data_IF_946291629904
#
_entry.id   IF_946291629904
#
_cell.length_a   1.000
_cell.length_b   1.000
_cell.length_c   1.000
_cell.angle_alpha   90.00
_cell.angle_beta   90.00
_cell.angle_gamma   90.00
#
_symmetry.space_group_name_H-M   'P 1'
#
loop_
_entity.id
_entity.type
_entity.pdbx_description
1 polymer ?
#
# COMPACT_ATOMS: atom_id res chain seq x y z
N UNK A 1 -7.51 -22.18 8.18
CA UNK A 1 -7.07 -21.45 6.95
C UNK A 1 -8.30 -20.92 6.34
N UNK A 2 -8.91 -19.66 6.79
CA UNK A 2 -10.28 -19.18 5.88
C UNK A 2 -9.72 -18.71 4.73
N UNK A 3 -10.16 -19.23 3.74
CA UNK A 3 -10.33 -18.93 2.22
C UNK A 3 -9.92 -17.29 2.03
N UNK A 4 -9.08 -17.29 1.09
CA UNK A 4 -8.64 -15.67 0.62
C UNK A 4 -9.85 -14.99 -0.44
N UNK A 5 -11.02 -15.69 -0.71
CA UNK A 5 -11.75 -14.96 -1.53
C UNK A 5 -13.32 -15.22 -0.67
N UNK A 6 -13.11 -14.71 0.29
CA UNK A 6 -14.43 -14.84 0.93
C UNK A 6 -14.56 -13.16 0.83
N UNK A 7 -15.70 -12.55 -0.03
CA UNK A 7 -15.75 -11.11 0.29
C UNK A 7 -17.28 -10.98 1.23
N UNK A 8 -16.22 -10.81 2.40
CA UNK A 8 -17.13 -10.21 3.40
C UNK A 8 -18.39 -8.89 2.63
N UNK A 9 -19.79 -9.66 2.10
CA UNK A 9 -20.75 -9.16 2.14
C UNK A 9 -21.50 -9.18 2.86
N UNK A 10 -21.05 -7.94 3.79
CA UNK A 10 -22.24 -8.02 5.28
C UNK A 10 -23.21 -7.25 4.44
N UNK A 11 -24.30 -8.08 4.34
CA UNK A 11 -25.31 -7.47 3.60
C UNK A 11 -26.13 -6.15 3.72
N UNK A 12 -27.09 -5.52 3.39
CA UNK A 12 -27.79 -4.07 4.19
C UNK A 12 -28.27 -4.77 5.17
N UNK A 13 -27.41 -4.76 6.32
CA UNK A 13 -28.28 -5.22 7.66
C UNK A 13 -28.88 -3.46 7.51
N UNK A 14 -30.15 -4.12 8.18
CA UNK A 14 -30.99 -2.76 8.52
C UNK A 14 -30.80 -2.15 9.47
N UNK A 15 -29.80 -1.39 9.70
CA UNK A 15 -29.66 -0.81 11.13
C UNK A 15 -30.52 0.81 11.13
N UNK A 16 -31.46 0.32 10.81
CA UNK A 16 -32.59 1.56 11.36
C UNK A 16 -32.51 0.94 12.70
N UNK A 17 -31.29 1.98 13.75
CA UNK A 17 -31.06 1.96 14.94
C UNK A 17 -31.27 3.90 15.07
N UNK A 18 -32.22 4.14 15.99
CA UNK A 18 -32.74 5.10 16.07
C UNK A 18 -31.11 5.77 16.77
N UNK A 19 -30.77 6.73 16.61
CA UNK A 19 -28.94 7.06 17.09
C UNK A 19 -29.63 7.87 18.24
N UNK A 20 -30.47 7.78 18.84
CA UNK A 20 -30.82 8.58 20.99
C UNK A 20 -31.02 6.64 21.55
N UNK A 21 -30.84 5.69 21.01
CA UNK A 21 -30.60 4.86 21.60
C UNK A 21 -29.66 4.41 22.94
N UNK A 22 -29.76 4.88 24.01
CA UNK A 22 -28.57 4.57 25.01
C UNK A 22 -28.62 3.51 25.60
N UNK A 23 -28.88 2.46 25.14
CA UNK A 23 -28.55 1.18 25.13
C UNK A 23 -27.48 0.68 24.22
N UNK A 24 -27.56 1.23 23.24
CA UNK A 24 -26.60 0.65 21.97
C UNK A 24 -25.26 0.77 22.24
N UNK A 25 -24.53 -0.58 22.75
CA UNK A 25 -22.89 -0.51 22.28
C UNK A 25 -21.79 0.42 21.75
N UNK A 26 -22.53 0.47 20.35
CA UNK A 26 -21.88 1.34 19.51
C UNK A 26 -21.96 2.80 20.19
N UNK A 27 -22.73 3.46 20.68
CA UNK A 27 -23.06 4.87 21.33
C UNK A 27 -22.33 4.83 22.41
N UNK A 28 -21.69 3.96 23.51
CA UNK A 28 -21.06 3.75 24.57
C UNK A 28 -19.21 4.56 23.89
N UNK A 29 -19.15 3.23 22.94
CA UNK A 29 -17.52 3.79 22.39
C UNK A 29 -17.46 4.87 21.43
N UNK A 30 -18.55 5.64 21.40
CA UNK A 30 -18.62 6.63 20.38
C UNK A 30 -18.66 7.68 21.40
N UNK A 31 -19.22 7.65 22.41
CA UNK A 31 -18.90 8.70 23.59
C UNK A 31 -18.08 9.02 24.06
N UNK A 32 -17.47 7.66 24.41
CA UNK A 32 -15.94 7.50 24.98
C UNK A 32 -14.84 7.69 24.14
N UNK A 33 -14.80 8.17 22.95
CA UNK A 33 -13.76 8.03 21.84
C UNK A 33 -14.13 9.89 21.58
N UNK A 34 -15.29 10.80 22.18
CA UNK A 34 -15.70 11.95 21.92
C UNK A 34 -14.97 12.83 23.56
N UNK A 35 -15.61 11.86 24.11
CA UNK A 35 -14.44 11.94 25.92
C UNK A 35 -13.19 12.49 25.72
N UNK A 36 -12.46 12.09 24.79
CA UNK A 36 -10.94 12.46 24.83
C UNK A 36 -10.86 13.89 24.62
N UNK A 37 -9.82 13.58 25.05
CA UNK A 37 -9.16 15.21 25.23
C UNK A 37 -7.82 15.80 24.73
N UNK A 38 -7.21 16.21 24.50
CA UNK A 38 -5.91 16.89 24.01
C UNK A 38 -4.87 16.18 25.18
N UNK A 39 -3.94 15.52 24.79
CA UNK A 39 -2.77 15.51 26.07
C UNK A 39 -1.28 15.21 24.85
N UNK A 40 -1.09 16.05 24.83
CA UNK A 40 0.44 16.52 23.89
C UNK A 40 1.26 15.92 24.89
N UNK A 41 1.51 15.67 25.84
CA UNK A 41 2.39 14.71 26.22
C UNK A 41 2.75 13.32 26.24
N UNK A 42 1.80 12.72 26.12
CA UNK A 42 1.05 11.66 25.49
C UNK A 42 1.37 11.64 24.41
N UNK A 43 0.81 12.09 23.38
CA UNK A 43 1.00 12.55 21.87
C UNK A 43 2.88 12.94 21.77
N UNK A 44 3.62 13.75 22.61
CA UNK A 44 4.97 13.68 21.98
C UNK A 44 5.69 12.48 22.66
N UNK A 45 5.30 11.43 23.54
CA UNK A 45 5.67 10.62 23.58
C UNK A 45 5.69 9.64 22.27
N UNK A 46 5.10 8.85 21.79
CA UNK A 46 4.83 8.14 20.37
C UNK A 46 4.96 8.82 19.39
N UNK A 47 5.10 10.52 19.30
CA UNK A 47 5.79 10.99 17.71
C UNK A 47 7.43 10.89 17.54
N UNK A 48 7.70 11.00 19.34
CA UNK A 48 9.24 11.04 19.47
C UNK A 48 9.98 9.44 19.25
N UNK A 49 9.06 8.36 19.55
CA UNK A 49 9.22 6.98 19.03
C UNK A 49 9.24 7.15 17.60
N UNK A 50 8.14 7.09 17.09
CA UNK A 50 8.00 7.15 15.82
C UNK A 50 9.40 7.67 14.50
N UNK A 51 8.87 9.33 15.27
CA UNK A 51 10.10 10.04 13.96
C UNK A 51 11.33 9.86 14.32
N UNK A 52 12.04 9.70 15.41
CA UNK A 52 13.05 10.09 15.77
C UNK A 52 13.65 8.32 16.50
N UNK A 53 12.82 7.50 16.87
CA UNK A 53 13.17 5.81 17.51
C UNK A 53 13.73 6.41 19.18
N UNK A 54 13.58 7.46 19.62
CA UNK A 54 14.01 7.83 20.63
C UNK A 54 12.62 8.43 21.77
N UNK A 55 12.93 7.98 23.22
CA UNK A 55 11.96 9.00 24.01
C UNK A 55 12.15 10.40 24.08
N UNK A 56 11.30 11.12 24.86
CA UNK A 56 11.41 12.86 24.37
C UNK A 56 11.98 12.79 25.70
N UNK A 57 12.63 13.79 25.85
CA UNK A 57 13.97 14.44 27.05
C UNK A 57 13.43 15.37 27.94
N UNK A 58 13.56 15.19 28.96
CA UNK A 58 12.90 15.63 29.95
C UNK A 58 12.83 17.71 29.64
N UNK A 59 13.74 18.26 29.06
CA UNK A 59 13.62 19.57 28.43
C UNK A 59 12.36 19.70 27.64
N UNK A 60 12.29 18.45 26.66
CA UNK A 60 11.10 18.46 25.67
C UNK A 60 9.96 18.33 26.20
N UNK A 61 9.57 17.51 27.32
CA UNK A 61 8.48 16.96 28.05
C UNK A 61 7.94 18.44 29.02
N UNK A 62 8.97 19.17 29.48
CA UNK A 62 9.16 20.29 30.61
C UNK A 62 8.22 21.53 29.29
N UNK A 63 8.95 21.90 28.01
CA UNK A 63 8.78 22.50 27.06
C UNK A 63 6.84 22.72 26.97
N UNK A 64 6.69 21.14 26.75
CA UNK A 64 5.20 20.79 26.50
C UNK A 64 4.70 21.10 27.68
N UNK A 65 4.43 20.46 29.06
CA UNK A 65 3.97 20.77 30.10
C UNK A 65 3.78 22.27 30.95
N UNK A 66 4.85 23.09 30.39
CA UNK A 66 5.07 23.82 31.30
C UNK A 66 4.27 25.03 30.50
N UNK A 67 4.04 25.19 28.92
CA UNK A 67 3.03 26.03 28.46
C UNK A 67 1.73 26.37 28.83
N UNK A 68 1.51 27.89 29.02
CA UNK A 68 0.61 28.67 29.80
C UNK A 68 -0.70 28.19 29.78
N UNK A 69 -1.04 27.57 28.51
CA UNK A 69 -2.74 27.39 27.92
C UNK A 69 -2.40 26.34 27.01
N UNK A 70 -3.43 25.49 26.70
CA UNK A 70 -3.83 24.50 25.52
C UNK A 70 -3.06 24.87 24.55
N UNK A 71 -3.33 26.21 23.89
CA UNK A 71 -2.93 26.41 22.33
C UNK A 71 -1.26 26.53 22.51
N UNK A 72 -0.71 27.02 23.60
CA UNK A 72 0.84 27.22 23.94
C UNK A 72 1.09 25.66 23.74
N UNK A 73 0.73 24.56 24.73
CA UNK A 73 1.18 23.43 24.69
C UNK A 73 0.96 22.77 23.15
N UNK A 74 -0.11 22.98 22.46
CA UNK A 74 -0.31 22.75 20.45
C UNK A 74 0.73 23.52 19.99
N UNK A 75 0.92 24.47 20.08
CA UNK A 75 2.53 25.04 19.54
C UNK A 75 3.50 24.28 19.93
N UNK A 76 4.48 24.38 21.14
CA UNK A 76 5.47 23.97 21.38
C UNK A 76 4.91 21.89 21.04
N UNK A 77 4.30 21.34 21.10
CA UNK A 77 4.37 19.94 20.66
C UNK A 77 4.80 20.15 18.94
N UNK A 78 3.83 20.48 17.88
CA UNK A 78 3.81 20.87 16.62
C UNK A 78 5.14 21.27 16.72
N UNK A 79 6.04 22.10 17.24
CA UNK A 79 7.38 22.66 16.75
C UNK A 79 8.27 21.55 17.32
N UNK A 80 7.61 20.76 18.24
CA UNK A 80 8.68 19.16 18.48
C UNK A 80 8.93 18.22 17.10
N UNK A 81 7.22 17.98 16.55
CA UNK A 81 7.34 17.65 15.54
C UNK A 81 8.15 17.95 14.75
N UNK A 82 8.15 18.99 14.12
CA UNK A 82 8.64 19.77 12.84
C UNK A 82 10.11 19.80 13.17
N UNK A 83 10.54 19.44 14.56
CA UNK A 83 12.42 18.89 14.68
C UNK A 83 12.54 17.89 14.55
N UNK A 84 12.09 17.02 14.71
CA UNK A 84 11.84 15.51 14.54
C UNK A 84 11.92 15.10 13.47
N UNK A 85 11.01 15.75 12.51
CA UNK A 85 10.76 15.69 10.69
C UNK A 85 12.37 16.10 10.11
N UNK A 86 13.20 16.68 10.52
CA UNK A 86 14.23 17.19 10.34
C UNK A 86 15.70 16.94 10.84
N UNK A 87 15.28 15.94 12.26
CA UNK A 87 15.91 15.24 12.75
C UNK A 87 16.92 14.02 11.74
N UNK A 88 18.31 14.35 11.67
CA UNK A 88 18.78 12.92 10.87
C UNK A 88 18.52 11.28 11.25
N UNK A 89 18.51 11.25 12.18
CA UNK A 89 17.09 10.01 13.20
C UNK A 89 16.45 9.45 11.99
N UNK A 90 15.17 10.24 11.57
CA UNK A 90 13.85 10.67 11.22
C UNK A 90 14.54 9.41 9.50
N UNK A 91 15.66 9.37 9.24
CA UNK A 91 16.23 8.87 8.32
C UNK A 91 15.81 7.15 8.21
N UNK A 92 16.52 6.74 9.49
CA UNK A 92 16.15 5.35 10.34
C UNK A 92 15.12 5.02 10.61
N UNK A 93 13.85 5.96 10.74
CA UNK A 93 12.67 5.70 11.29
C UNK A 93 12.00 5.16 9.95
N UNK A 94 12.02 6.27 8.93
CA UNK A 94 11.43 5.99 7.68
C UNK A 94 11.86 4.63 6.57
N UNK A 95 13.43 4.18 7.14
CA UNK A 95 13.47 2.94 6.61
C UNK A 95 12.96 1.93 7.10
N UNK A 96 12.97 1.81 8.53
CA UNK A 96 11.89 0.60 9.42
C UNK A 96 10.77 0.98 8.86
N UNK A 97 10.16 1.76 8.84
CA UNK A 97 8.68 2.23 8.04
C UNK A 97 8.60 0.98 7.24
N UNK A 98 9.30 1.76 5.88
CA UNK A 98 9.37 1.63 4.70
C UNK A 98 9.82 -0.26 4.84
N UNK A 99 10.75 -0.59 5.05
CA UNK A 99 10.73 -2.13 5.08
C UNK A 99 9.77 -3.05 5.47
N UNK A 100 9.16 -2.59 6.73
CA UNK A 100 7.82 -3.18 7.24
C UNK A 100 6.39 -3.10 6.32
N UNK A 101 6.74 -2.04 6.01
CA UNK A 101 5.29 -1.63 5.22
C UNK A 101 5.54 -2.63 3.66
N UNK A 102 6.79 -2.66 3.03
CA UNK A 102 6.91 -3.60 1.57
C UNK A 102 7.39 -4.62 2.45
N UNK A 103 7.71 -5.11 3.56
CA UNK A 103 7.76 -6.39 3.80
C UNK A 103 9.48 -6.87 3.22
N UNK A 104 10.24 -6.12 3.21
CA UNK A 104 11.69 -6.22 2.27
C UNK A 104 12.48 -5.67 3.51
N UNK A 105 13.61 -6.49 3.49
CA UNK A 105 15.01 -6.63 4.23
C UNK A 105 16.16 -7.38 3.88
N UNK A 106 16.80 -7.64 4.06
CA UNK A 106 17.98 -8.29 3.82
C UNK A 106 18.50 -8.41 2.47
N UNK A 107 18.68 -10.03 2.16
CA UNK A 107 19.07 -10.21 0.58
C UNK A 107 17.93 -11.72 0.24
N UNK A 108 17.12 -11.77 -0.60
CA UNK A 108 17.24 -12.69 -2.00
C UNK A 108 18.05 -13.15 -2.61
N UNK A 109 18.33 -14.56 -3.40
CA UNK A 109 19.46 -14.80 -4.41
C UNK A 109 19.92 -14.14 -4.65
N UNK A 110 21.53 -13.52 -3.54
CA UNK A 110 22.25 -12.62 -3.80
C UNK A 110 21.77 -10.99 -4.48
N UNK A 111 20.30 -11.06 -4.36
CA UNK A 111 19.45 -9.61 -4.45
C UNK A 111 19.17 -8.65 -3.43
N UNK A 112 19.63 -7.45 -3.14
CA UNK A 112 19.29 -6.76 -2.08
C UNK A 112 17.86 -6.09 -2.21
N UNK A 113 17.00 -5.96 -0.96
CA UNK A 113 15.81 -6.05 -0.70
C UNK A 113 15.60 -4.75 -0.23
N UNK A 114 17.20 -4.18 0.24
CA UNK A 114 16.82 -3.11 1.03
C UNK A 114 16.63 -1.59 -0.21
N UNK A 115 16.70 -1.97 -1.05
CA UNK A 115 16.75 -0.67 -2.32
C UNK A 115 15.51 -0.54 -2.17
N UNK A 116 14.55 -1.06 -2.62
CA UNK A 116 12.84 -0.47 -2.29
C UNK A 116 12.43 0.26 -1.22
N UNK A 117 12.95 -0.68 -0.30
CA UNK A 117 12.43 0.50 1.16
C UNK A 117 13.28 1.67 1.56
N UNK A 118 14.44 1.86 0.58
CA UNK A 118 15.59 2.95 0.45
C UNK A 118 15.38 4.02 -0.13
N UNK A 119 14.06 3.63 -1.43
CA UNK A 119 13.53 4.76 -2.37
C UNK A 119 12.67 5.72 -1.38
N UNK A 120 11.53 4.48 -0.85
CA UNK A 120 10.89 5.30 -0.64
C UNK A 120 10.91 5.77 0.89
N UNK A 121 11.97 5.64 1.61
CA UNK A 121 12.65 6.61 3.09
C UNK A 121 13.14 7.69 1.74
N UNK A 122 13.72 7.54 1.42
CA UNK A 122 14.55 8.64 0.54
C UNK A 122 13.91 9.69 0.27
N UNK A 123 12.11 9.14 -0.56
CA UNK A 123 11.49 10.70 -0.99
C UNK A 123 10.61 11.00 0.22
N UNK A 124 10.60 10.30 1.19
CA UNK A 124 10.06 11.24 2.73
C UNK A 124 11.21 11.68 3.14
N UNK A 125 12.48 11.23 3.15
CA UNK A 125 13.03 12.67 4.13
C UNK A 125 13.12 13.70 3.12
N UNK A 126 13.45 13.46 1.97
CA UNK A 126 13.35 14.53 0.80
C UNK A 126 11.80 15.45 0.80
N UNK A 127 11.18 15.41 1.35
CA UNK A 127 9.78 15.38 1.40
C UNK A 127 9.20 15.71 -0.56
N UNK A 128 9.25 14.12 -0.88
CA UNK A 128 9.19 14.46 -2.55
C UNK A 128 7.69 13.75 -2.30
N UNK A 129 6.83 13.49 -3.68
CA UNK A 129 5.87 12.73 -3.81
C UNK A 129 5.85 11.62 -3.34
N UNK A 130 4.89 11.15 -3.10
CA UNK A 130 4.73 9.32 -3.10
C UNK A 130 4.45 9.02 -3.96
N UNK A 131 3.96 9.12 -5.03
CA UNK A 131 3.16 9.10 -6.70
C UNK A 131 4.62 8.72 -7.19
N UNK A 132 6.09 8.89 -6.78
CA UNK A 132 7.25 8.87 -7.31
C UNK A 132 7.72 7.51 -6.96
N UNK A 133 7.16 6.74 -5.88
CA UNK A 133 7.09 5.21 -6.22
C UNK A 133 6.50 4.54 -7.42
N UNK A 134 5.69 5.19 -7.73
CA UNK A 134 5.04 4.35 -9.04
C UNK A 134 5.79 4.91 -10.70
N UNK A 135 6.42 6.54 -10.53
CA UNK A 135 6.16 6.96 -11.77
C UNK A 135 8.18 7.46 -12.11
N UNK A 136 8.74 6.89 -10.53
CA UNK A 136 10.44 7.59 -11.02
C UNK A 136 10.72 6.58 -11.60
N UNK A 137 11.66 7.51 -12.83
CA UNK A 137 12.49 7.09 -13.96
C UNK A 137 13.78 6.62 -13.40
N UNK A 138 14.29 7.63 -12.47
CA UNK A 138 15.45 7.37 -11.75
C UNK A 138 15.68 7.31 -10.61
N UNK A 139 17.04 6.85 -10.20
CA UNK A 139 17.20 6.93 -8.36
C UNK A 139 16.29 5.78 -7.59
N UNK A 140 16.39 4.92 -8.14
CA UNK A 140 14.80 3.89 -8.39
C UNK A 140 15.68 2.75 -7.08
N UNK A 141 17.18 2.97 -7.07
CA UNK A 141 17.94 1.96 -5.99
C UNK A 141 18.99 2.69 -5.05
N UNK A 142 18.39 3.58 -4.26
CA UNK A 142 19.45 4.29 -3.49
C UNK A 142 19.81 3.25 -1.87
N UNK A 143 20.93 3.70 -1.82
CA UNK A 143 21.85 2.98 -0.40
C UNK A 143 21.66 3.76 0.89
N UNK A 144 21.12 3.07 1.95
CA UNK A 144 21.11 3.49 2.99
C UNK A 144 21.88 3.45 3.62
N UNK A 145 23.00 4.27 4.51
CA UNK A 145 24.06 4.11 5.44
C UNK A 145 23.43 4.31 7.31
N UNK A 146 23.06 3.24 8.04
CA UNK A 146 22.57 3.37 8.96
C UNK A 146 24.20 4.34 9.86
N UNK A 147 25.66 4.47 9.71
CA UNK A 147 25.97 4.60 10.49
C UNK A 147 25.64 6.53 10.23
N UNK A 148 25.60 6.83 9.26
CA UNK A 148 25.34 8.66 8.62
C UNK A 148 23.73 8.71 9.06
N UNK A 149 23.00 7.72 8.94
CA UNK A 149 21.85 8.00 8.82
C UNK A 149 21.52 8.64 6.90
N UNK A 150 22.30 8.43 5.92
CA UNK A 150 22.32 8.83 4.92
C UNK A 150 21.74 8.28 3.78
N UNK A 151 21.24 8.91 2.57
CA UNK A 151 21.23 8.02 1.66
C UNK A 151 21.85 8.22 0.58
N UNK A 152 22.31 7.63 -0.06
CA UNK A 152 23.54 7.43 -1.43
C UNK A 152 22.67 7.33 -2.60
N UNK A 153 22.21 8.07 -3.63
CA UNK A 153 21.27 8.14 -5.03
C UNK A 153 21.93 7.16 -5.90
N UNK A 154 21.78 6.13 -6.61
CA UNK A 154 21.58 5.10 -7.60
C UNK A 154 20.21 4.64 -8.09
N UNK A 155 20.85 4.15 -9.23
CA UNK A 155 19.74 3.61 -10.34
C UNK A 155 19.84 2.17 -10.43
N UNK A 156 18.71 1.47 -10.64
CA UNK A 156 19.04 0.26 -10.88
C UNK A 156 19.23 -0.31 -11.44
N UNK A 157 20.11 -1.64 -11.75
CA UNK A 157 20.61 -2.04 -13.46
C UNK A 157 20.08 -3.47 -13.19
N UNK A 158 18.48 -3.69 -13.73
CA UNK A 158 17.71 -4.90 -13.87
C UNK A 158 17.36 -4.83 -15.53
N UNK A 159 18.22 -4.86 -16.39
CA UNK A 159 17.66 -4.48 -18.16
C UNK A 159 16.01 -4.05 -18.39
N UNK A 160 16.03 -2.70 -17.72
CA UNK A 160 14.27 -2.46 -18.17
C UNK A 160 14.78 -1.66 -19.12
N UNK A 161 14.29 -1.08 -19.99
CA UNK A 161 14.02 0.07 -20.45
C UNK A 161 13.47 1.51 -19.73
N UNK A 162 12.57 1.49 -19.34
CA UNK A 162 12.59 2.10 -18.62
C UNK A 162 11.55 1.98 -16.92
N UNK A 163 12.30 2.56 -16.27
CA UNK A 163 11.70 2.43 -14.36
C UNK A 163 10.53 2.90 -14.46
N UNK A 164 9.66 2.50 -13.15
CA UNK A 164 8.25 2.96 -12.89
C UNK A 164 8.24 2.85 -11.25
N UNK A 165 9.12 3.72 -11.09
CA UNK A 165 10.16 3.18 -9.18
C UNK A 165 9.70 2.15 -8.98
N UNK A 166 9.25 1.55 -7.73
CA UNK A 166 9.48 0.38 -7.18
C UNK A 166 8.62 -0.68 -7.98
N UNK A 167 7.60 -0.47 -8.65
CA UNK A 167 7.20 -1.74 -10.01
C UNK A 167 8.32 -2.47 -10.50
N UNK A 168 9.32 -1.76 -11.03
CA UNK A 168 10.49 -2.27 -11.95
C UNK A 168 11.92 -2.32 -10.95
N UNK A 169 11.69 -2.44 -9.28
CA UNK A 169 12.70 -2.46 -8.86
C UNK A 169 13.14 -4.38 -8.72
N UNK A 170 14.38 -4.10 -8.63
CA UNK A 170 15.10 -6.10 -8.29
C UNK A 170 14.51 -6.82 -7.21
N UNK A 171 15.40 -5.79 -6.27
CA UNK A 171 15.09 -6.69 -5.44
C UNK A 171 13.09 -6.74 -4.71
N UNK A 172 12.34 -5.97 -4.85
CA UNK A 172 10.84 -6.36 -5.05
C UNK A 172 10.50 -7.69 -6.09
N UNK A 173 11.06 -7.30 -7.22
CA UNK A 173 10.74 -8.79 -8.42
C UNK A 173 11.28 -9.81 -8.13
N UNK A 174 12.02 -9.85 -6.83
CA UNK A 174 13.20 -10.94 -6.41
C UNK A 174 12.30 -12.02 -5.87
N UNK A 175 11.88 -10.90 -4.65
CA UNK A 175 11.33 -11.12 -3.44
C UNK A 175 9.81 -11.79 -3.91
N UNK A 176 9.23 -11.10 -4.57
CA UNK A 176 7.63 -11.47 -4.74
C UNK A 176 7.52 -12.70 -6.04
N UNK A 177 8.76 -13.56 -6.42
CA UNK A 177 8.90 -14.22 -7.62
C UNK A 177 7.57 -15.34 -7.13
N UNK A 178 6.39 -15.75 -8.27
CA UNK A 178 5.46 -16.81 -8.11
C UNK A 178 5.67 -17.16 -8.89
N UNK A 179 4.67 -18.35 -9.56
CA UNK A 179 4.06 -18.74 -10.51
C UNK A 179 2.95 -17.56 -11.01
N UNK A 180 3.21 -17.21 -12.50
CA UNK A 180 2.55 -15.91 -12.85
C UNK A 180 2.75 -14.56 -12.25
N UNK A 181 3.62 -14.90 -11.92
CA UNK A 181 4.31 -13.58 -10.82
C UNK A 181 2.81 -12.75 -10.30
N UNK A 182 1.95 -13.70 -9.97
CA UNK A 182 0.73 -13.04 -8.99
C UNK A 182 0.87 -12.70 -7.66
N UNK A 183 1.88 -13.13 -7.06
CA UNK A 183 2.59 -12.50 -5.93
C UNK A 183 3.47 -10.85 -5.96
N UNK A 184 3.70 -10.70 -6.93
CA UNK A 184 4.22 -9.60 -7.75
C UNK A 184 2.69 -8.74 -7.44
N UNK A 185 1.66 -9.01 -8.05
CA UNK A 185 0.86 -8.28 -8.44
C UNK A 185 0.06 -8.34 -7.01
N UNK A 186 -0.05 -8.59 -5.77
CA UNK A 186 -0.50 -8.89 -4.97
C UNK A 186 -0.19 -8.13 -4.14
N UNK A 187 1.56 -8.18 -4.26
CA UNK A 187 2.28 -6.94 -3.18
C UNK A 187 1.73 -5.66 -4.11
N UNK A 188 1.31 -5.69 -4.83
CA UNK A 188 1.50 -4.16 -5.70
C UNK A 188 0.12 -3.65 -5.10
N UNK A 189 -1.29 -4.44 -4.93
CA UNK A 189 -2.41 -3.84 -5.24
C UNK A 189 -2.80 -4.21 -3.80
N UNK A 190 -1.84 -4.94 -2.26
CA UNK A 190 -1.70 -4.57 -0.96
C UNK A 190 -1.02 -3.20 -0.58
N UNK A 191 -0.22 -2.80 -1.49
CA UNK A 191 1.05 -2.37 -0.37
C UNK A 191 0.13 -0.63 -1.16
N UNK A 192 -0.52 -0.65 -1.96
CA UNK A 192 -1.16 0.96 -2.65
C UNK A 192 -2.44 1.18 -2.68
N UNK A 193 -3.57 0.09 -2.53
CA UNK A 193 -4.49 0.11 -2.94
C UNK A 193 -5.14 0.00 -1.45
N UNK A 194 -4.66 -0.40 -0.39
CA UNK A 194 -4.95 -0.88 0.69
C UNK A 194 -6.34 -2.11 0.89
N UNK A 195 -6.17 -2.27 0.14
CA UNK A 195 -7.98 -3.89 -0.57
C UNK A 195 -7.11 -4.91 -0.45
N UNK A 196 -7.45 -6.07 -0.48
CA UNK A 196 -7.24 -7.40 -0.65
C UNK A 196 -8.19 -7.62 -1.81
N UNK A 197 -7.26 -8.65 -3.01
CA UNK A 197 -8.12 -8.66 -4.23
C UNK A 197 -9.40 -9.59 -3.71
N UNK A 198 -10.30 -8.97 -5.27
CA UNK A 198 -9.68 -7.87 -6.72
C UNK A 198 -10.12 -6.43 -6.06
N UNK A 199 -8.97 -5.38 -6.91
CA UNK A 199 -9.12 -4.10 -6.72
C UNK A 199 -10.58 -3.24 -7.37
N UNK A 200 -10.81 -4.30 -8.25
CA UNK A 200 -12.39 -3.27 -8.92
C UNK A 200 -13.23 -4.55 -8.94
N UNK A 201 -14.34 -4.14 -8.30
CA UNK A 201 -15.67 -5.06 -7.95
C UNK A 201 -16.64 -3.87 -8.44
N UNK A 202 -17.70 -4.96 -8.91
CA UNK A 202 -19.20 -4.49 -9.85
C UNK A 202 -19.97 -4.17 -8.61
N UNK A 203 -20.59 -3.32 -9.10
CA UNK A 203 -21.57 -2.67 -8.68
C UNK A 203 -23.20 -3.51 -8.22
N UNK A 204 -22.66 -4.35 -9.95
CA UNK A 204 -24.18 -5.38 -10.15
C UNK A 204 -23.25 -6.69 -10.45
N UNK A 205 -23.06 -7.83 -9.01
CA UNK A 205 -22.66 -8.61 -9.19
C UNK A 205 -23.43 -10.05 -10.07
N UNK A 206 -22.18 -10.86 -10.72
CA UNK A 206 -23.10 -11.36 -11.92
C UNK A 206 -23.10 -13.43 -11.03
N UNK A 207 -23.47 -14.13 -11.68
CA UNK A 207 -23.57 -15.91 -11.18
C UNK A 207 -23.23 -16.56 -12.76
N UNK A 208 -21.97 -17.25 -12.00
CA UNK A 208 -21.29 -18.30 -12.84
C UNK A 208 -21.37 -19.69 -12.60
N UNK A 209 -22.13 -20.63 -12.95
CA UNK A 209 -21.92 -22.56 -11.95
C UNK A 209 -22.72 -22.27 -10.78
N UNK A 210 -23.87 -21.22 -10.49
CA UNK A 210 -24.18 -21.12 -9.01
C UNK A 210 -23.64 -20.47 -8.36
N UNK A 211 -22.10 -19.75 -8.56
CA UNK A 211 -21.33 -18.84 -7.98
C UNK A 211 -21.38 -17.11 -8.18
N UNK A 212 -21.27 -16.72 -6.84
CA UNK A 212 -21.18 -15.51 -7.48
C UNK A 212 -19.72 -14.73 -8.38
N UNK A 213 -19.39 -13.85 -9.32
CA UNK A 213 -18.78 -13.17 -9.85
C UNK A 213 -18.95 -11.61 -9.63
N UNK A 214 -18.01 -11.25 -9.25
CA UNK A 214 -17.87 -9.61 -8.42
C UNK A 214 -17.30 -8.77 -9.38
N UNK A 215 -16.50 -9.43 -10.25
CA UNK A 215 -15.64 -8.81 -11.47
C UNK A 215 -15.92 -8.08 -11.99
N UNK A 216 -15.55 -6.41 -12.40
CA UNK A 216 -16.16 -6.02 -13.55
C UNK A 216 -15.28 -6.55 -15.18
N UNK A 217 -14.14 -6.74 -15.50
CA UNK A 217 -13.67 -7.14 -16.64
C UNK A 217 -15.05 -8.22 -17.01
N UNK A 218 -15.13 -8.49 -18.25
CA UNK A 218 -16.26 -9.66 -18.92
C UNK A 218 -15.56 -10.70 -18.59
N UNK A 219 -16.15 -11.81 -18.35
CA UNK A 219 -16.07 -13.37 -17.47
C UNK A 219 -14.62 -14.19 -18.95
N UNK A 220 -15.06 -14.05 -20.38
CA UNK A 220 -14.19 -14.45 -20.71
C UNK A 220 -12.70 -13.75 -20.89
N UNK A 221 -12.45 -12.12 -20.55
CA UNK A 221 -11.36 -11.40 -20.87
C UNK A 221 -10.17 -12.03 -20.38
N UNK A 222 -10.29 -13.47 -19.42
CA UNK A 222 -9.16 -14.09 -18.76
C UNK A 222 -8.90 -15.40 -19.63
N UNK A 223 -7.67 -15.62 -19.30
CA UNK A 223 -7.06 -17.09 -20.55
C UNK A 223 -8.51 -18.41 -19.24
N UNK A 224 -9.03 -19.44 -19.64
CA UNK A 224 -9.74 -20.51 -19.37
C UNK A 224 -9.83 -21.24 -20.78
N UNK A 225 -10.53 -22.68 -20.35
CA UNK A 225 -10.42 -23.77 -21.17
C UNK A 225 -11.29 -23.31 -22.54
N UNK A 226 -12.27 -22.72 -22.30
CA UNK A 226 -13.41 -22.57 -22.93
C UNK A 226 -12.75 -21.41 -24.63
N UNK A 227 -11.28 -20.74 -24.23
CA UNK A 227 -10.74 -19.97 -24.77
C UNK A 227 -9.20 -19.64 -25.36
N UNK A 228 -8.93 -21.36 -25.06
CA UNK A 228 -7.80 -21.76 -25.04
C UNK A 228 -6.48 -21.26 -24.46
N UNK A 229 -6.86 -21.47 -23.39
CA UNK A 229 -6.50 -21.13 -22.19
C UNK A 229 -5.56 -22.33 -21.45
N UNK A 230 -4.42 -22.65 -21.12
CA UNK A 230 -3.62 -23.95 -20.74
C UNK A 230 -4.17 -23.79 -19.31
N UNK A 231 -5.03 -23.06 -18.46
CA UNK A 231 -4.99 -22.62 -17.18
C UNK A 231 -6.58 -22.09 -17.34
N UNK A 232 -7.40 -23.12 -16.76
CA UNK A 232 -8.89 -22.78 -16.45
C UNK A 232 -8.94 -21.47 -15.61
N UNK A 233 -9.43 -20.62 -15.66
CA UNK A 233 -9.54 -19.31 -14.69
C UNK A 233 -10.69 -19.33 -14.39
N UNK A 234 -12.26 -19.91 -15.31
CA UNK A 234 -12.79 -20.45 -15.46
C UNK A 234 -14.05 -21.36 -14.78
N UNK A 235 -13.09 -21.85 -14.33
CA UNK A 235 -13.49 -23.30 -13.41
C UNK A 235 -13.88 -22.59 -12.14
N UNK A 236 -15.23 -23.05 -12.25
CA UNK A 236 -16.22 -23.09 -11.13
C UNK A 236 -16.36 -24.14 -10.36
N UNK A 237 -15.80 -25.10 -10.35
CA UNK A 237 -16.14 -26.01 -9.11
C UNK A 237 -15.41 -26.21 -8.24
N UNK A 238 -14.60 -24.57 -7.88
CA UNK A 238 -14.24 -24.65 -6.30
C UNK A 238 -14.56 -22.81 -6.36
N UNK A 239 -13.50 -22.09 -5.60
CA UNK A 239 -13.74 -20.59 -5.32
C UNK A 239 -13.80 -20.08 -6.64
N UNK A 240 -14.32 -19.45 -6.87
CA UNK A 240 -14.89 -18.48 -8.10
C UNK A 240 -13.44 -18.18 -8.59
N UNK A 241 -12.36 -18.69 -9.44
CA UNK A 241 -10.91 -18.54 -9.21
C UNK A 241 -10.67 -16.79 -10.75
N UNK A 242 -11.68 -16.89 -11.18
CA UNK A 242 -12.01 -15.64 -12.13
C UNK A 242 -12.72 -14.69 -10.99
N UNK A 243 -13.14 -14.72 -9.84
CA UNK A 243 -13.22 -13.36 -8.57
C UNK A 243 -12.12 -13.08 -8.67
N UNK A 244 -11.24 -13.44 -8.20
CA UNK A 244 -9.65 -12.68 -7.69
C UNK A 244 -8.87 -12.42 -8.54
N UNK A 245 -8.60 -13.51 -9.90
CA UNK A 245 -8.05 -13.53 -11.11
C UNK A 245 -8.36 -12.54 -12.32
N UNK A 246 -9.43 -11.56 -12.35
CA UNK A 246 -10.26 -10.62 -13.39
C UNK A 246 -9.59 -9.50 -13.39
N UNK A 247 -8.60 -9.25 -12.80
CA UNK A 247 -7.85 -7.31 -12.52
C UNK A 247 -6.41 -8.45 -12.54
N UNK A 248 -6.30 -9.48 -11.98
CA UNK A 248 -4.70 -10.05 -11.80
C UNK A 248 -4.55 -10.20 -12.85
N UNK A 249 -5.16 -10.88 -13.53
CA UNK A 249 -4.79 -11.81 -14.89
C UNK A 249 -4.23 -10.68 -15.81
N UNK A 250 -4.63 -8.74 -15.68
CA UNK A 250 -4.64 -7.76 -16.55
C UNK A 250 -3.57 -7.13 -16.33
N UNK A 251 -3.14 -7.58 -15.29
CA UNK A 251 -1.83 -7.01 -14.64
C UNK A 251 -0.26 -7.85 -14.80
N UNK A 252 -0.31 -8.97 -14.32
CA UNK A 252 0.47 -9.93 -14.17
C UNK A 252 1.31 -9.85 -15.24
N UNK A 253 0.75 -10.13 -16.65
CA UNK A 253 1.67 -10.11 -17.91
C UNK A 253 2.76 -8.91 -17.76
N UNK A 254 2.53 -7.93 -17.55
CA UNK A 254 4.04 -6.63 -17.54
C UNK A 254 5.07 -7.32 -16.15
N UNK A 255 4.88 -8.02 -15.62
CA UNK A 255 5.34 -8.18 -14.48
C UNK A 255 6.11 -10.28 -15.19
N UNK A 256 6.15 -10.15 -16.02
CA UNK A 256 5.82 -11.72 -16.42
C UNK A 256 7.77 -12.17 -16.69
N UNK A 257 8.15 -11.17 -17.45
CA UNK A 257 9.33 -11.25 -18.05
C UNK A 257 10.90 -10.62 -16.96
N UNK A 258 10.21 -10.81 -15.74
CA UNK A 258 11.29 -10.61 -14.52
C UNK A 258 11.61 -11.82 -14.22
N UNK A 259 13.06 -12.08 -13.97
CA UNK A 259 13.03 -13.49 -13.46
C UNK A 259 13.15 -13.64 -11.67
N UNK A 260 14.23 -14.45 -11.34
CA UNK A 260 14.06 -15.22 -10.18
C UNK A 260 15.03 -13.99 -9.28
N UNK A 261 15.86 -13.11 -10.15
CA UNK A 261 16.48 -12.47 -9.46
C UNK A 261 16.31 -11.14 -9.88
N UNK A 262 15.11 -10.89 -10.07
CA UNK A 262 14.33 -9.53 -10.59
C UNK A 262 15.10 -9.05 -12.16
N UNK A 263 15.64 -9.32 -12.33
CA UNK A 263 16.19 -9.15 -13.91
C UNK A 263 15.00 -9.00 -14.89
N UNK A 264 15.02 -8.18 -15.95
CA UNK A 264 14.04 -8.29 -16.67
C UNK A 264 14.81 -9.03 -18.26
N UNK A 265 14.25 -9.98 -18.41
CA UNK A 265 14.34 -10.71 -19.79
C UNK A 265 13.59 -10.61 -21.13
N UNK A 266 13.68 -10.62 -22.14
CA UNK A 266 13.40 -10.67 -23.70
C UNK A 266 12.28 -11.76 -23.62
N UNK A 267 12.00 -12.54 -23.11
CA UNK A 267 11.08 -13.84 -22.83
C UNK A 267 10.22 -13.30 -21.56
N UNK A 268 9.23 -13.95 -21.45
CA UNK A 268 8.58 -14.51 -20.29
C UNK A 268 9.22 -15.50 -19.63
N UNK A 269 9.89 -15.26 -18.59
CA UNK A 269 10.64 -16.14 -17.28
C UNK A 269 9.47 -16.99 -16.24
N UNK A 270 8.24 -16.24 -15.75
CA UNK A 270 7.55 -16.86 -14.79
C UNK A 270 6.96 -18.29 -14.99
N UNK A 271 7.02 -19.11 -14.13
CA UNK A 271 6.30 -20.30 -14.34
C UNK A 271 4.81 -20.29 -14.42
N UNK A 272 4.14 -21.89 -14.92
CA UNK A 272 2.65 -22.30 -14.69
C UNK A 272 2.55 -22.93 -13.47
N UNK A 273 1.24 -22.80 -12.70
CA UNK A 273 1.84 -23.95 -11.49
C UNK A 273 1.04 -25.61 -12.30
N UNK A 274 1.09 -25.46 -13.55
CA UNK A 274 0.94 -26.62 -13.93
C UNK A 274 1.91 -28.03 -13.73
N UNK A 275 1.47 -29.02 -13.62
CA UNK A 275 2.47 -30.31 -13.18
C UNK A 275 3.59 -30.45 -13.62
N UNK A 276 4.15 -29.87 -15.17
CA UNK A 276 5.50 -29.37 -15.24
C UNK A 276 6.07 -28.12 -15.20
N UNK A 277 5.43 -27.25 -14.55
CA UNK A 277 5.90 -26.02 -14.28
C UNK A 277 6.67 -25.25 -15.54
N UNK A 278 6.27 -25.50 -16.36
CA UNK A 278 6.42 -24.86 -17.89
C UNK A 278 6.88 -23.49 -17.74
N UNK A 279 7.60 -23.09 -18.35
CA UNK A 279 7.12 -21.05 -18.57
C UNK A 279 6.18 -20.93 -19.21
N UNK A 280 5.64 -19.78 -18.66
CA UNK A 280 3.84 -19.26 -19.00
C UNK A 280 4.49 -18.66 -20.42
N UNK A 281 2.84 -18.60 -21.09
CA UNK A 281 2.92 -18.07 -22.25
C UNK A 281 1.96 -17.04 -21.92
N UNK A 282 1.82 -15.56 -22.92
CA UNK A 282 0.96 -14.54 -23.01
C UNK A 282 -0.65 -15.11 -23.11
N UNK A 283 -0.93 -16.16 -23.49
CA UNK A 283 -2.36 -17.26 -23.69
C UNK A 283 -2.57 -17.75 -22.64
N UNK A 284 -1.68 -17.82 -21.81
CA UNK A 284 -1.73 -18.66 -19.64
C UNK A 284 -2.58 -17.27 -19.38
N UNK A 285 -2.77 -16.09 -19.36
CA UNK A 285 -2.94 -15.02 -19.01
C UNK A 285 -4.65 -14.54 -19.43
N UNK A 286 -4.46 -13.72 -20.82
CA UNK A 286 -5.71 -13.36 -21.11
C UNK A 286 -5.89 -14.12 -22.67
N UNK A 287 -6.39 -13.94 -23.22
CA UNK A 287 -6.88 -14.16 -24.36
C UNK A 287 -6.39 -13.39 -25.12
N UNK A 288 -5.85 -13.77 -27.07
CA UNK A 288 -5.53 -12.74 -27.58
C UNK A 288 -6.31 -11.38 -28.07
N UNK A 289 -5.44 -10.46 -28.24
CA UNK A 289 -6.91 -9.40 -28.15
C UNK A 289 -6.77 -8.56 -26.86
N UNK A 290 -6.86 -8.70 -25.98
CA UNK A 290 -7.26 -9.00 -24.60
C UNK A 290 -6.40 -7.33 -23.86
N UNK A 291 -6.65 -6.61 -23.86
CA UNK A 291 -5.50 -5.64 -23.18
C UNK A 291 -5.09 -5.76 -21.59
N UNK A 292 -3.68 -5.47 -21.52
CA UNK A 292 -3.27 -5.51 -19.97
C UNK A 292 -3.98 -4.17 -19.61
N UNK A 293 -4.03 -4.22 -18.17
CA UNK A 293 -5.35 -3.23 -17.47
C UNK A 293 -5.35 -2.74 -16.19
N UNK A 294 -5.36 -1.68 -15.82
CA UNK A 294 -5.22 -1.78 -14.39
C UNK A 294 -6.77 -1.93 -13.65
N UNK A 295 -7.34 -1.11 -14.31
CA UNK A 295 -9.03 -1.23 -13.97
C UNK A 295 -9.46 -1.25 -15.50
N UNK A 296 -10.61 -1.90 -15.27
CA UNK A 296 -12.13 -1.98 -16.56
C UNK A 296 -11.94 -0.62 -17.58
N UNK A 297 -11.46 -0.68 -18.85
CA UNK A 297 -11.46 0.76 -19.30
C UNK A 297 -10.19 1.50 -19.43
N UNK A 298 -8.93 1.32 -18.36
CA UNK A 298 -7.86 1.23 -18.38
C UNK A 298 -6.49 0.85 -18.55
N UNK A 299 -6.53 0.73 -20.11
CA UNK A 299 -5.61 0.03 -20.77
C UNK A 299 -3.89 0.41 -20.19
N UNK A 300 -3.12 -0.07 -19.60
CA UNK A 300 -1.82 -0.09 -19.43
C UNK A 300 -0.89 -1.12 -20.15
N UNK A 301 0.14 -1.18 -21.45
CA UNK A 301 0.25 -1.42 -22.10
C UNK A 301 1.70 -1.94 -21.64
N UNK A 302 2.45 -1.11 -20.48
CA UNK A 302 4.00 -1.32 -19.78
C UNK A 302 3.86 -1.15 -18.25
N UNK A 303 4.76 -1.53 -17.73
CA UNK A 303 4.80 -0.76 -16.21
C UNK A 303 4.79 0.73 -16.07
N UNK A 304 5.42 1.06 -17.00
CA UNK A 304 5.79 2.68 -16.83
C UNK A 304 4.24 3.48 -16.74
N UNK A 305 3.31 2.67 -17.76
CA UNK A 305 1.93 3.48 -18.01
C UNK A 305 0.97 2.81 -16.83
N UNK A 306 1.35 1.71 -16.51
CA UNK A 306 0.73 1.28 -14.89
C UNK A 306 1.14 1.77 -13.89
N UNK A 307 1.90 2.39 -13.64
CA UNK A 307 2.52 2.92 -12.60
C UNK A 307 2.26 4.37 -12.76
N UNK A 308 1.76 5.13 -14.04
CA UNK A 308 1.09 6.26 -14.03
C UNK A 308 -0.36 6.57 -13.82
N UNK A 309 -1.06 5.24 -13.89
CA UNK A 309 -2.58 4.94 -13.70
C UNK A 309 -2.65 5.09 -12.73
N UNK A 310 -2.08 4.19 -11.54
CA UNK A 310 -2.11 3.59 -10.53
C UNK A 310 -1.80 5.04 -9.81
N UNK A 311 -0.53 5.94 -9.89
CA UNK A 311 -0.32 7.24 -9.03
C UNK A 311 -1.48 8.19 -9.50
N UNK A 312 -2.65 8.14 -11.01
CA UNK A 312 -3.27 8.75 -10.88
C UNK A 312 -4.98 8.43 -9.95
N UNK A 313 -4.53 7.10 -9.63
CA UNK A 313 -5.93 6.39 -8.46
C UNK A 313 -5.98 7.19 -7.51
N UNK A 314 -7.36 7.92 -7.00
CA UNK A 314 -7.69 8.10 -5.33
C UNK A 314 -7.07 7.46 -4.51
N UNK A 315 -7.74 6.00 -4.65
CA UNK A 315 -7.36 5.18 -3.84
C UNK A 315 -6.07 5.00 -3.59
N UNK A 316 -5.27 5.20 -4.06
CA UNK A 316 -3.35 5.45 -3.69
C UNK A 316 -3.10 6.04 -2.75
N UNK A 317 -3.33 7.15 -3.40
CA UNK A 317 -3.63 8.93 -1.96
C UNK A 317 -4.28 8.04 -0.46
N UNK A 318 -5.32 7.39 -0.54
CA UNK A 318 -5.84 7.31 0.15
C UNK A 318 -5.30 5.99 1.10
N UNK A 319 -4.72 5.38 0.48
CA UNK A 319 -4.49 4.00 1.13
C UNK A 319 -3.23 4.71 1.79
N UNK A 320 -2.48 5.54 1.40
CA UNK A 320 -1.04 6.02 1.99
C UNK A 320 -1.10 7.13 3.01
N UNK A 321 -2.34 7.25 3.29
CA UNK A 321 -3.09 8.45 4.43
C UNK A 321 -3.27 7.25 5.54
N UNK A 322 -4.24 5.81 5.16
CA UNK A 322 -4.57 5.12 6.17
C UNK A 322 -3.28 4.41 7.14
N UNK A 323 -2.16 4.26 6.29
CA UNK A 323 -1.18 3.61 6.52
C UNK A 323 -0.59 4.07 7.67
N UNK A 324 0.00 5.42 7.18
CA UNK A 324 0.42 6.45 8.06
C UNK A 324 -0.61 6.82 9.29
N UNK A 325 -1.65 6.78 9.94
CA UNK A 325 -2.41 6.78 10.79
C UNK A 325 -2.16 6.13 11.55
N UNK A 326 -2.48 4.38 10.93
CA UNK A 326 -2.56 3.52 11.58
C UNK A 326 -0.74 3.11 12.19
N UNK A 327 0.01 4.11 11.37
CA UNK A 327 1.46 3.53 12.40
C UNK A 327 1.49 4.33 12.75
N UNK A 328 0.94 5.79 12.78
CA UNK A 328 1.19 6.91 14.19
C UNK A 328 0.38 6.18 15.46
N UNK A 329 -0.56 6.07 15.47
CA UNK A 329 -1.47 5.03 16.02
C UNK A 329 -0.64 3.96 17.01
N UNK A 330 -0.05 3.01 15.92
CA UNK A 330 0.76 1.76 16.76
C UNK A 330 -0.11 0.82 16.45
N UNK A 331 -1.42 0.71 15.59
CA UNK A 331 -2.02 -0.36 14.39
C UNK A 331 -1.22 -0.96 13.68
N UNK A 332 -1.51 -2.48 13.88
CA UNK A 332 -1.49 -3.19 13.03
C UNK A 332 -1.41 -2.64 11.42
N UNK A 333 -0.89 -3.38 9.97
CA UNK A 333 -0.79 -3.27 8.95
C UNK A 333 -2.23 -3.32 8.45
N UNK A 334 -2.54 -2.84 7.42
CA UNK A 334 -4.11 -2.39 6.96
C UNK A 334 -4.28 -3.88 6.15
N UNK A 335 -3.46 -4.45 5.36
CA UNK A 335 -4.07 -5.81 4.87
C UNK A 335 -3.58 -6.98 5.83
N UNK A 336 -2.98 -7.07 6.81
CA UNK A 336 -3.11 -7.90 8.01
C UNK A 336 -4.88 -8.15 9.20
N UNK A 337 -4.28 -7.03 9.17
CA UNK A 337 -5.39 -6.79 10.50
C UNK A 337 -7.01 -6.74 10.05
N UNK A 338 -7.28 -6.09 9.13
CA UNK A 338 -8.86 -6.11 8.26
C UNK A 338 -9.17 -4.92 9.22
N UNK A 339 -8.74 -4.19 9.72
CA UNK A 339 -9.05 -3.13 10.10
C UNK A 339 -8.73 -1.77 9.79
N UNK A 340 -9.51 -1.35 8.43
CA UNK A 340 -9.55 0.52 8.10
C UNK A 340 -9.75 1.18 8.78
N UNK A 341 -9.04 2.56 8.78
CA UNK A 341 -9.62 3.75 9.22
C UNK A 341 -10.74 4.30 8.06
N UNK A 342 -11.91 4.22 8.72
CA UNK A 342 -13.12 5.05 8.09
C UNK A 342 -12.60 6.26 7.25
N UNK A 343 -13.11 6.40 5.83
CA UNK A 343 -12.44 7.36 5.16
C UNK A 343 -12.63 8.65 5.79
N UNK A 344 -13.88 8.82 6.47
CA UNK A 344 -14.35 10.24 7.17
C UNK A 344 -13.07 10.69 8.46
N UNK A 345 -12.42 9.79 8.98
CA UNK A 345 -11.59 9.99 9.99
C UNK A 345 -10.24 10.46 9.34
N UNK A 346 -9.99 10.01 7.94
CA UNK A 346 -8.53 10.57 6.67
C UNK A 346 -8.98 11.73 6.09
N UNK A 347 -10.39 12.03 6.42
CA UNK A 347 -10.68 12.79 4.74
C UNK A 347 -9.88 13.91 4.60
N UNK A 348 -9.93 15.05 6.33
CA UNK A 348 -8.92 16.35 6.11
C UNK A 348 -7.33 15.85 5.72
N UNK A 349 -6.67 15.13 6.05
CA UNK A 349 -5.48 14.51 5.88
C UNK A 349 -5.07 13.92 4.25
N UNK A 350 -6.31 13.25 3.95
CA UNK A 350 -6.37 12.57 2.55
C UNK A 350 -7.02 14.03 1.62
N UNK A 351 -7.12 15.40 1.79
CA UNK A 351 -7.09 16.51 0.86
C UNK A 351 -6.18 17.23 0.72
N UNK A 352 -5.16 17.42 2.10
CA UNK A 352 -3.87 18.03 2.23
C UNK A 352 -2.81 17.60 1.67
N UNK A 353 -2.81 15.64 1.50
CA UNK A 353 -1.74 15.13 0.99
C UNK A 353 -1.93 15.30 -0.28
N UNK A 354 -3.43 15.41 -1.30
CA UNK A 354 -3.60 15.58 -2.91
C UNK A 354 -2.80 17.04 -2.48
N UNK A 355 -3.64 17.91 -2.19
CA UNK A 355 -3.03 19.58 -2.35
C UNK A 355 -1.66 19.87 -2.41
N UNK A 356 -0.95 18.88 -0.93
CA UNK A 356 0.60 19.16 -1.16
C UNK A 356 0.91 18.49 -2.27
N UNK A 357 0.79 18.25 -3.43
CA UNK A 357 1.19 17.30 -4.30
C UNK A 357 1.78 15.90 -3.80
N UNK A 358 1.05 15.26 -3.12
CA UNK A 358 1.26 14.16 -2.49
C UNK A 358 3.13 14.11 -1.83
N UNK A 359 2.92 15.29 -0.90
CA UNK A 359 4.67 15.25 0.17
C UNK A 359 4.10 14.72 1.30
N UNK A 360 5.08 13.68 1.44
CA UNK A 360 5.66 12.64 2.31
C UNK A 360 5.72 13.35 3.88
N UNK A 361 6.45 14.13 3.86
CA UNK A 361 6.45 14.86 5.80
C UNK A 361 5.49 15.65 5.94
N UNK A 362 4.36 16.52 4.65
CA UNK A 362 3.50 17.01 5.17
C UNK A 362 2.31 16.25 5.10
N UNK A 363 2.32 14.97 4.81
CA UNK A 363 1.04 13.93 5.22
C UNK A 363 1.57 13.72 6.75
N UNK A 364 3.18 12.85 6.60
CA UNK A 364 3.57 12.92 8.17
C UNK A 364 3.20 13.70 9.78
N UNK A 365 3.95 14.76 8.96
CA UNK A 365 3.35 16.24 9.65
C UNK A 365 1.78 16.44 10.25
N UNK A 366 0.84 16.25 9.29
CA UNK A 366 -0.28 16.12 9.34
C UNK A 366 -1.03 15.06 9.61
N UNK A 367 -0.77 14.29 9.87
CA UNK A 367 -1.32 12.99 10.82
C UNK A 367 -0.74 12.69 12.30
N UNK A 368 0.49 13.31 12.66
CA UNK A 368 0.77 13.58 13.99
C UNK A 368 0.50 14.73 14.45
N UNK A 369 -0.19 15.95 13.75
CA UNK A 369 -0.82 17.32 14.73
C UNK A 369 -2.09 16.95 14.39
N UNK A 370 -2.50 16.27 13.68
CA UNK A 370 -4.30 15.31 13.64
C UNK A 370 -4.90 15.90 15.31
N UNK A 371 -6.01 16.41 15.27
CA UNK A 371 -6.91 16.14 16.72
C UNK A 371 -7.33 14.90 17.40
N UNK A 372 -7.20 13.80 16.24
CA UNK A 372 -7.28 12.20 16.03
C UNK A 372 -6.52 11.80 17.29
N UNK A 373 -4.90 12.13 16.64
CA UNK A 373 -4.15 11.95 16.94
C UNK A 373 -3.37 12.28 18.79
N UNK A 374 -3.67 13.48 18.91
CA UNK A 374 -3.21 14.12 19.90
C UNK A 374 -4.08 13.81 21.39
N UNK A 375 -6.12 13.63 20.83
CA UNK A 375 -6.63 13.29 21.96
C UNK A 375 -6.59 11.72 22.59
N UNK A 376 -6.45 11.37 23.69
CA UNK A 376 -6.35 10.37 24.54
C UNK A 376 -7.76 9.92 25.68
#
# INVERSE_FOLDING_TARGET
MAPACDPGVDGPGDNNTDPDDPTNPADEWNKKLDARKPDYNAALRIASLRLIGELPTMTQINLVANAADDAGKKAAYEGLVDSFLADPRFSRQMMVYFRDLFRMGGTVNTVDLETAPAFAASLAVANDSYMKLLTATTGTCPTFSAATNTFTAANCANNVTTHAGVLTNPGMNAHFTSNFAFRRVDWVQRTFNCQKFPADLSETPETYGGKLYTGKFPWLSVAGKTNGGRVDFHDVQSVVCMGCHNVMNHIAPLFANFNETGQMTAAIAVKTPLGANDLARATDFLPAGEPFAYRLGQATPDLPSLGTAMAADPEVARCAVKRFVNWAQGKEEITTALTLVPDTVIQTQTEAFVASGFKIKDLIRGVFTSDDFVKF
#
